data_IF_817363081684
#
_entry.id   IF_817363081684
#
_cell.length_a   1.000
_cell.length_b   1.000
_cell.length_c   1.000
_cell.angle_alpha   90.00
_cell.angle_beta   90.00
_cell.angle_gamma   90.00
#
_symmetry.space_group_name_H-M   'P 1'
#
loop_
_entity.id
_entity.type
_entity.pdbx_description
1 polymer ?
#
# COMPACT_ATOMS: atom_id res chain seq x y z
N UNK A 1 7.67 -4.39 -8.44
CA UNK A 1 7.94 -3.07 -7.31
C UNK A 1 7.26 -1.88 -7.73
N UNK A 2 7.11 -1.31 -8.42
CA UNK A 2 6.29 -0.10 -8.77
C UNK A 2 5.10 0.23 -7.61
N UNK A 3 4.28 -1.29 -7.29
CA UNK A 3 2.93 -0.52 -6.75
C UNK A 3 3.00 -0.50 -5.31
N UNK A 4 4.14 -1.33 -4.44
CA UNK A 4 4.33 -1.29 -3.73
C UNK A 4 4.67 -0.34 -3.03
N UNK A 5 5.38 0.82 -3.53
CA UNK A 5 6.15 2.17 -3.53
C UNK A 5 5.25 3.16 -3.70
N UNK A 6 4.09 3.18 -4.58
CA UNK A 6 2.93 4.12 -4.85
C UNK A 6 2.39 3.92 -3.89
N UNK A 7 1.96 2.34 -3.22
CA UNK A 7 1.26 2.40 -2.15
C UNK A 7 2.01 3.29 -0.66
N UNK A 8 2.97 3.00 -0.50
CA UNK A 8 3.87 3.63 0.56
C UNK A 8 3.59 5.43 0.29
N UNK A 9 3.95 5.65 -0.71
CA UNK A 9 3.45 7.24 -1.07
C UNK A 9 2.53 7.77 -0.82
N UNK A 10 1.20 7.37 -0.62
CA UNK A 10 -0.21 6.85 -0.42
C UNK A 10 -0.31 7.29 1.18
N UNK A 11 0.00 6.25 2.03
CA UNK A 11 0.34 5.92 3.20
C UNK A 11 1.35 7.11 4.14
N UNK A 12 2.12 7.56 3.68
CA UNK A 12 3.46 8.79 3.77
C UNK A 12 2.72 10.34 3.17
N UNK A 13 1.46 10.50 2.39
CA UNK A 13 0.58 11.37 1.99
C UNK A 13 1.47 11.88 1.03
N UNK A 14 2.72 11.37 0.43
CA UNK A 14 2.58 12.29 -1.07
C UNK A 14 2.19 11.87 -2.01
N UNK A 15 1.47 11.26 -2.10
CA UNK A 15 0.47 10.80 -3.20
C UNK A 15 -1.26 10.61 -2.68
N UNK A 16 -1.88 10.94 -3.65
CA UNK A 16 -3.59 10.68 -2.79
C UNK A 16 -3.77 9.50 -3.39
N UNK A 17 -4.83 8.76 -2.72
CA UNK A 17 -5.36 7.49 -2.57
C UNK A 17 -6.24 6.98 -3.83
N UNK A 18 -6.69 8.16 -4.22
CA UNK A 18 -7.28 8.09 -5.80
C UNK A 18 -6.60 7.75 -6.99
N UNK A 19 -4.87 7.82 -6.69
CA UNK A 19 -3.57 7.25 -7.46
C UNK A 19 -4.00 5.61 -7.69
N UNK A 20 -4.37 5.25 -6.74
CA UNK A 20 -4.25 4.20 -6.70
C UNK A 20 -5.60 3.14 -7.02
N UNK A 21 -7.07 3.87 -7.49
CA UNK A 21 -7.78 3.89 -7.74
C UNK A 21 -7.70 2.40 -9.54
N UNK A 22 -8.64 2.00 -9.55
CA UNK A 22 -8.68 1.28 -10.37
C UNK A 22 -7.37 -0.08 -10.31
N UNK A 23 -6.68 -0.24 -9.67
CA UNK A 23 -5.28 -0.82 -9.28
C UNK A 23 -5.75 -1.84 -7.82
N UNK A 24 -6.57 -1.36 -7.06
CA UNK A 24 -7.46 -2.15 -5.93
C UNK A 24 -8.49 -2.48 -5.85
N UNK A 25 -8.46 -3.66 -5.35
CA UNK A 25 -10.17 -4.56 -5.52
C UNK A 25 -10.74 -3.95 -4.77
N UNK A 26 -12.38 -4.18 -4.71
CA UNK A 26 -13.07 -2.85 -3.76
C UNK A 26 -13.19 -2.77 -2.14
N UNK A 27 -13.31 -4.15 -1.88
CA UNK A 27 -12.51 -4.65 -0.72
C UNK A 27 -11.44 -4.10 0.05
N UNK A 28 -10.40 -3.99 -0.59
CA UNK A 28 -8.87 -3.89 -0.42
C UNK A 28 -8.99 -1.98 -0.22
N UNK A 29 -9.79 -1.88 -1.32
CA UNK A 29 -10.18 0.18 -1.10
C UNK A 29 -10.33 0.44 -0.05
N UNK A 30 -11.55 0.18 0.12
CA UNK A 30 -11.89 0.07 1.59
C UNK A 30 -11.39 0.34 2.55
N UNK A 31 -10.49 -0.95 3.15
CA UNK A 31 -9.83 -0.76 3.78
C UNK A 31 -8.61 -0.01 4.32
N UNK A 32 -7.91 0.12 3.00
CA UNK A 32 -7.18 1.43 2.45
C UNK A 32 -7.87 2.64 2.79
N UNK A 33 -9.27 2.63 2.58
CA UNK A 33 -9.64 4.08 2.75
C UNK A 33 -10.12 4.08 4.39
N UNK A 34 -10.48 3.44 5.14
CA UNK A 34 -10.20 3.18 6.22
C UNK A 34 -8.99 3.69 7.33
N UNK A 35 -7.66 2.65 6.86
CA UNK A 35 -6.54 3.14 7.30
C UNK A 35 -5.82 4.87 6.64
N UNK A 36 -6.75 5.40 5.96
CA UNK A 36 -6.50 6.66 5.34
C UNK A 36 -7.10 7.68 6.18
N UNK A 37 -8.66 7.23 6.54
CA UNK A 37 -9.33 8.64 7.48
C UNK A 37 -8.28 7.86 8.73
N UNK A 38 -8.57 6.56 9.33
CA UNK A 38 -7.74 6.70 10.52
C UNK A 38 -6.41 7.83 10.53
N UNK A 39 -5.79 8.54 9.45
CA UNK A 39 -4.39 8.85 9.30
C UNK A 39 -4.91 10.70 9.63
N UNK A 40 -5.97 10.51 9.28
CA UNK A 40 -6.35 11.92 10.08
C UNK A 40 -6.18 12.20 11.61
N UNK A 41 -5.78 11.00 12.11
CA UNK A 41 -5.38 11.19 13.77
C UNK A 41 -3.96 11.45 13.75
N UNK A 42 -3.23 10.31 12.39
CA UNK A 42 -1.85 9.80 12.37
C UNK A 42 -1.48 11.49 12.15
N UNK A 43 -2.02 12.34 11.12
CA UNK A 43 -1.69 13.51 11.04
C UNK A 43 -1.30 14.34 12.72
N UNK A 44 -2.19 14.63 13.29
CA UNK A 44 -2.32 14.86 14.89
C UNK A 44 -1.00 14.75 15.15
N UNK A 45 -1.09 13.10 15.51
CA UNK A 45 0.88 12.79 15.92
C UNK A 45 2.53 13.10 15.20
N UNK A 46 1.86 12.66 13.82
CA UNK A 46 3.23 13.38 13.18
C UNK A 46 3.89 14.14 13.79
N UNK A 47 3.34 15.66 14.19
CA UNK A 47 3.66 16.54 14.58
C UNK A 47 4.56 17.53 13.68
N UNK A 48 4.05 17.25 12.42
CA UNK A 48 4.53 18.22 11.78
C UNK A 48 5.81 17.13 10.36
N UNK A 49 6.36 15.94 10.91
CA UNK A 49 6.88 15.08 10.39
C UNK A 49 6.20 14.17 9.12
N UNK A 50 7.38 14.25 8.27
CA UNK A 50 6.87 13.42 7.14
C UNK A 50 7.05 11.72 7.46
N UNK A 51 5.91 11.07 7.24
CA UNK A 51 6.37 9.64 7.57
C UNK A 51 6.87 9.24 6.30
N UNK A 52 8.02 7.87 6.99
CA UNK A 52 9.06 7.22 5.72
C UNK A 52 8.71 5.63 5.55
N UNK A 53 9.39 4.87 5.13
CA UNK A 53 9.84 3.67 5.07
C UNK A 53 10.74 3.26 5.73
N UNK A 54 10.18 2.57 6.85
CA UNK A 54 11.53 1.86 7.94
C UNK A 54 11.84 0.55 7.30
N UNK A 55 10.73 -0.11 7.01
CA UNK A 55 11.43 -1.58 6.42
C UNK A 55 10.33 -1.53 5.43
N UNK A 56 10.85 -2.08 4.76
CA UNK A 56 9.78 -3.05 3.49
C UNK A 56 10.91 -4.50 3.30
N UNK A 57 9.48 -5.28 2.81
CA UNK A 57 9.53 -6.79 2.53
C UNK A 57 9.10 -6.90 1.33
N UNK A 58 9.03 -8.01 0.57
CA UNK A 58 7.96 -8.65 -0.45
C UNK A 58 8.37 -10.22 -0.36
N UNK A 59 7.11 -10.58 -0.40
CA UNK A 59 7.79 -12.00 -0.93
C UNK A 59 6.82 -12.92 -2.06
N UNK A 60 7.07 -13.56 -3.24
CA UNK A 60 6.33 -14.14 -4.50
C UNK A 60 5.61 -15.54 -3.71
N UNK A 61 4.32 -15.76 -3.65
CA UNK A 61 3.66 -16.92 -3.99
C UNK A 61 3.98 -17.85 -4.59
N UNK A 62 3.58 -18.89 -4.63
CA UNK A 62 3.75 -20.22 -5.43
C UNK A 62 2.88 -19.71 -6.40
N UNK A 63 1.50 -19.42 -6.32
CA UNK A 63 0.49 -18.88 -6.91
C UNK A 63 0.25 -17.41 -8.15
N UNK A 64 1.99 -16.96 -7.95
CA UNK A 64 2.43 -15.83 -8.55
C UNK A 64 1.83 -14.06 -7.75
N UNK A 65 1.32 -14.66 -6.99
CA UNK A 65 0.67 -13.47 -5.96
C UNK A 65 2.24 -12.81 -4.88
N UNK A 66 1.95 -11.66 -5.00
CA UNK A 66 3.71 -10.57 -3.90
C UNK A 66 2.91 -10.65 -2.43
N UNK A 67 3.63 -10.79 -1.58
CA UNK A 67 3.22 -10.41 0.08
C UNK A 67 4.10 -9.63 -0.18
N UNK A 68 3.46 -8.49 0.33
CA UNK A 68 4.67 -7.07 0.97
C UNK A 68 4.07 -6.80 2.35
N UNK A 69 5.40 -6.75 3.17
CA UNK A 69 5.22 -6.23 4.65
C UNK A 69 6.08 -5.27 4.40
N UNK A 70 5.54 -4.18 5.02
CA UNK A 70 6.11 -2.64 5.25
C UNK A 70 5.64 -2.29 6.33
N UNK A 71 7.23 -1.62 7.17
CA UNK A 71 6.55 -0.89 8.43
C UNK A 71 7.01 0.66 8.08
N UNK A 72 6.34 1.68 8.27
CA UNK A 72 6.12 2.81 8.03
C UNK A 72 6.27 3.43 9.25
N UNK A 73 7.31 4.34 9.76
CA UNK A 73 7.67 5.16 10.85
C UNK A 73 6.83 6.74 10.47
N UNK A 74 6.31 6.58 11.81
CA UNK A 74 4.80 7.93 11.56
C UNK A 74 5.83 9.08 12.59
N UNK A 75 6.37 8.76 13.42
CA UNK A 75 7.17 9.52 13.96
C UNK A 75 8.62 8.48 14.85
N UNK A 76 9.47 9.28 15.61
CA UNK A 76 10.81 8.41 16.36
C UNK A 76 10.07 7.51 16.80
N UNK A 77 9.42 7.37 17.74
CA UNK A 77 8.54 6.04 18.52
C UNK A 77 7.48 5.41 17.90
N UNK A 78 6.62 6.09 16.68
CA UNK A 78 6.10 5.62 16.45
C UNK A 78 5.72 4.73 15.03
N UNK A 79 5.99 3.56 15.11
CA UNK A 79 5.68 2.38 13.68
C UNK A 79 4.17 2.10 13.20
N UNK A 80 4.19 1.32 12.42
CA UNK A 80 2.81 0.93 11.39
C UNK A 80 3.45 -0.17 11.24
N UNK A 81 3.15 -1.52 11.14
CA UNK A 81 3.12 -2.24 10.22
C UNK A 81 2.26 -2.37 9.19
N UNK A 82 2.17 -2.99 8.06
CA UNK A 82 1.48 -2.89 7.16
C UNK A 82 1.70 -4.01 6.49
N UNK A 83 0.20 -4.78 5.64
CA UNK A 83 0.57 -6.22 5.14
C UNK A 83 -0.43 -5.67 3.53
N UNK A 84 0.21 -6.05 2.28
CA UNK A 84 -0.78 -5.88 1.47
C UNK A 84 -0.20 -7.10 0.46
N UNK A 85 -1.41 -7.93 -0.27
CA UNK A 85 -1.38 -8.85 -0.97
C UNK A 85 -1.42 -8.52 -2.55
N UNK A 86 -0.73 -8.69 -3.30
CA UNK A 86 -0.57 -8.27 -5.02
C UNK A 86 -0.69 -9.72 -5.55
N UNK A 87 -2.21 -9.66 -6.19
CA UNK A 87 -2.15 -10.71 -7.58
C UNK A 87 -1.77 -10.21 -8.57
N UNK A 88 -1.85 -10.86 -9.59
CA UNK A 88 -1.53 -10.27 -10.67
C UNK A 88 -2.70 -10.53 -11.75
N UNK A 89 -3.24 -9.26 -12.17
CA UNK A 89 -4.22 -9.42 -12.98
C UNK A 89 -4.08 -10.14 -14.11
N UNK A 90 -4.86 -11.05 -14.99
CA UNK A 90 -4.70 -11.29 -16.27
C UNK A 90 -4.66 -10.55 -17.44
N UNK A 91 -3.51 -10.19 -18.36
CA UNK A 91 -3.46 -9.35 -19.00
C UNK A 91 -4.62 -9.28 -19.94
N UNK A 92 -4.91 -8.80 -19.76
CA UNK A 92 -6.46 -7.82 -20.82
C UNK A 92 -5.83 -7.25 -22.23
N UNK A 93 -5.15 -8.21 -22.99
CA UNK A 93 -4.97 -7.43 -23.90
C UNK A 93 -3.41 -7.89 -24.76
N UNK A 94 -3.11 -7.92 -25.46
CA UNK A 94 -1.85 -8.07 -26.47
C UNK A 94 -0.77 -7.21 -26.22
N UNK A 95 -1.08 -6.03 -25.41
CA UNK A 95 -0.04 -4.78 -25.37
C UNK A 95 -0.57 -4.61 -23.65
N UNK A 96 0.16 -5.29 -22.71
CA UNK A 96 0.35 -5.14 -21.40
C UNK A 96 2.14 -5.54 -21.06
N UNK A 97 2.45 -3.80 -21.22
CA UNK A 97 4.01 -3.57 -21.12
C UNK A 97 4.75 -4.00 -19.91
N UNK A 98 3.66 -4.04 -18.64
CA UNK A 98 3.85 -4.80 -17.58
C UNK A 98 2.80 -5.39 -16.87
N UNK A 99 3.02 -6.43 -15.97
CA UNK A 99 1.94 -6.88 -15.17
C UNK A 99 1.19 -6.34 -14.25
N UNK A 100 -0.15 -5.97 -14.47
CA UNK A 100 -1.13 -5.18 -13.84
C UNK A 100 -1.53 -6.11 -12.12
N UNK A 101 -0.84 -5.31 -11.50
CA UNK A 101 -1.02 -5.92 -9.96
C UNK A 101 -2.40 -5.45 -9.41
N UNK A 102 -2.91 -6.34 -8.83
CA UNK A 102 -4.25 -5.75 -8.20
C UNK A 102 -4.45 -6.05 -6.93
N UNK A 103 -4.20 -5.03 -5.47
CA UNK A 103 -4.34 -5.23 -4.50
C UNK A 103 -5.52 -5.78 -4.15
N UNK A 104 -5.53 -7.30 -3.19
CA UNK A 104 -6.72 -7.88 -3.10
C UNK A 104 -6.76 -7.71 -1.42
N UNK A 105 -5.42 -7.65 -0.71
CA UNK A 105 -5.78 -7.21 0.46
C UNK A 105 -5.11 -6.86 1.43
N UNK A 106 -5.14 -5.70 2.58
CA UNK A 106 -4.55 -4.80 3.02
C UNK A 106 -5.10 -4.89 4.04
N UNK A 107 -3.64 -4.77 5.40
CA UNK A 107 -3.37 -5.33 6.74
C UNK A 107 -3.15 -4.23 7.29
N UNK A 108 -3.29 -3.66 8.78
CA UNK A 108 -2.25 -2.75 8.69
C UNK A 108 -2.51 -3.28 10.99
N UNK A 109 -1.63 -2.85 11.39
CA UNK A 109 -1.16 -2.93 13.04
C UNK A 109 -0.37 -1.89 13.61
#
# INVERSE_FOLDING_TARGET
>A
MWFAGRLLDVLTGRRPLTSLAGRVRDEAYQRLWELHAARADWRRRVRGRTPYVYRCRCFRTADGALEVAAVVALDQDVFRALAFRLEPAAPDGPAATAPDWRCTAVQAR
#
